data_IF_227941834368
#
_entry.id   IF_227941834368
#
_cell.length_a   1.000
_cell.length_b   1.000
_cell.length_c   1.000
_cell.angle_alpha   90.00
_cell.angle_beta   90.00
_cell.angle_gamma   90.00
#
_symmetry.space_group_name_H-M   'P 1'
#
loop_
_entity.id
_entity.type
_entity.pdbx_description
1 polymer ?
#
# COMPACT_ATOMS: atom_id res chain seq x y z
N UNK A 1 -23.39 -5.98 -11.55
CA UNK A 1 -21.78 -6.22 -11.87
C UNK A 1 -21.07 -7.40 -11.18
N UNK A 2 -20.97 -8.13 -11.96
CA UNK A 2 -20.40 -9.49 -11.87
C UNK A 2 -18.68 -9.18 -11.90
N UNK A 3 -18.25 -9.16 -10.41
CA UNK A 3 -16.71 -8.87 -10.31
C UNK A 3 -16.35 -10.80 -10.75
N UNK A 4 -15.85 -10.40 -12.02
CA UNK A 4 -14.93 -11.56 -12.05
C UNK A 4 -13.77 -12.22 -10.83
N UNK A 5 -14.63 -13.29 -10.24
CA UNK A 5 -13.43 -14.04 -9.51
C UNK A 5 -12.50 -14.42 -10.68
N UNK A 6 -11.08 -14.63 -9.97
CA UNK A 6 -9.80 -14.82 -10.41
C UNK A 6 -9.33 -14.35 -11.16
N UNK A 7 -8.32 -13.14 -11.19
CA UNK A 7 -7.96 -12.33 -11.75
C UNK A 7 -6.61 -12.69 -10.74
N UNK A 8 -5.72 -13.84 -11.27
CA UNK A 8 -4.72 -13.81 -10.90
C UNK A 8 -2.66 -12.91 -11.15
N UNK A 9 -3.92 -11.53 -10.60
CA UNK A 9 -2.80 -10.65 -10.75
C UNK A 9 -2.07 -10.39 -9.16
N UNK A 10 -1.70 -11.20 -8.00
CA UNK A 10 -0.89 -11.53 -7.28
C UNK A 10 0.53 -12.28 -7.40
N UNK A 11 0.57 -13.26 -9.15
CA UNK A 11 1.94 -13.27 -9.68
C UNK A 11 2.72 -12.66 -9.87
N UNK A 12 2.24 -11.63 -11.08
CA UNK A 12 3.08 -10.58 -11.15
C UNK A 12 3.61 -9.80 -10.86
N UNK A 13 3.15 -9.26 -9.33
CA UNK A 13 3.16 -8.60 -8.36
C UNK A 13 4.89 -9.11 -7.56
N UNK A 14 4.34 -10.27 -7.50
CA UNK A 14 5.41 -11.31 -6.67
C UNK A 14 6.83 -11.19 -7.63
N UNK A 15 6.86 -10.80 -9.21
CA UNK A 15 8.03 -11.12 -10.02
C UNK A 15 9.06 -9.99 -9.59
N UNK A 16 8.47 -9.26 -9.79
CA UNK A 16 8.89 -7.46 -9.70
C UNK A 16 9.53 -7.03 -7.99
N UNK A 17 8.75 -7.66 -7.20
CA UNK A 17 9.48 -7.58 -5.84
C UNK A 17 10.83 -8.21 -5.75
N UNK A 18 11.21 -9.06 -6.77
CA UNK A 18 11.95 -10.07 -6.35
C UNK A 18 13.78 -9.26 -6.99
N UNK A 19 13.68 -8.69 -7.34
CA UNK A 19 14.38 -7.37 -8.13
C UNK A 19 15.23 -6.35 -7.16
N UNK A 20 14.47 -6.48 -5.76
CA UNK A 20 14.70 -5.20 -4.81
C UNK A 20 15.40 -5.64 -3.81
N UNK A 21 16.77 -6.75 -3.57
CA UNK A 21 17.43 -7.04 -2.55
C UNK A 21 18.23 -6.20 -2.14
N UNK A 22 18.52 -5.03 -1.97
CA UNK A 22 19.48 -4.07 -2.00
C UNK A 22 18.60 -2.90 -1.04
N UNK A 23 17.27 -2.71 -1.15
CA UNK A 23 16.95 -1.55 -0.41
C UNK A 23 16.38 -1.59 0.88
N UNK A 24 16.03 -1.52 2.10
CA UNK A 24 15.78 -1.94 2.96
C UNK A 24 14.10 -1.72 2.84
N UNK A 25 13.22 -3.02 2.69
CA UNK A 25 11.43 -3.00 3.05
C UNK A 25 10.92 -2.32 3.97
N UNK A 26 10.19 -1.33 2.91
CA UNK A 26 9.21 -0.69 4.17
C UNK A 26 8.61 -1.52 5.21
N UNK A 27 8.47 -1.14 6.44
CA UNK A 27 7.54 -1.28 7.47
C UNK A 27 7.08 -0.70 8.35
N UNK A 28 5.83 -0.70 8.66
CA UNK A 28 4.92 0.36 9.18
C UNK A 28 5.49 0.21 10.81
N UNK A 29 6.32 -1.04 11.39
CA UNK A 29 6.36 -0.82 13.15
C UNK A 29 7.84 -0.29 13.28
N UNK A 30 9.06 -0.26 11.66
CA UNK A 30 9.72 0.68 12.14
C UNK A 30 9.62 2.24 12.10
N UNK A 31 8.39 2.40 11.76
CA UNK A 31 8.05 3.76 11.39
C UNK A 31 7.49 4.06 13.01
N UNK A 32 7.20 3.26 13.93
CA UNK A 32 5.85 3.45 14.95
C UNK A 32 4.85 3.34 15.06
N UNK A 33 4.43 2.56 13.74
CA UNK A 33 3.02 2.62 13.69
C UNK A 33 2.62 1.47 13.92
N UNK A 34 1.55 1.18 14.88
CA UNK A 34 1.10 -0.21 15.00
C UNK A 34 0.08 -0.47 14.50
N UNK A 35 -0.28 -1.99 14.77
CA UNK A 35 -2.01 -2.25 14.24
C UNK A 35 -3.13 -1.42 15.17
N UNK A 36 -4.15 -1.60 14.28
CA UNK A 36 -5.05 -0.75 14.84
C UNK A 36 -5.22 0.93 13.98
N UNK A 37 -3.74 1.21 13.90
CA UNK A 37 -3.74 2.90 13.72
C UNK A 37 -4.61 2.61 12.12
N UNK A 38 -4.50 4.28 12.01
CA UNK A 38 -5.51 4.47 10.41
C UNK A 38 -4.32 5.47 9.66
N UNK A 39 -4.19 4.85 8.67
CA UNK A 39 -3.50 5.10 6.77
C UNK A 39 -4.35 5.92 6.40
N UNK A 40 -4.29 7.27 5.29
CA UNK A 40 -4.56 7.87 5.07
C UNK A 40 -3.84 7.83 3.13
N UNK A 41 -5.08 7.96 2.46
CA UNK A 41 -4.35 7.77 0.96
C UNK A 41 -4.01 9.82 0.37
N UNK A 42 -2.82 10.11 0.09
CA UNK A 42 -2.32 11.53 -0.14
C UNK A 42 -3.27 11.98 -1.40
N UNK A 43 -3.62 11.01 -2.23
CA UNK A 43 -4.80 11.27 -3.28
C UNK A 43 -6.04 11.89 -2.97
N UNK A 44 -6.33 11.28 -2.24
CA UNK A 44 -8.13 11.20 -1.43
C UNK A 44 -7.98 10.95 0.10
N UNK A 45 -8.17 11.61 0.82
CA UNK A 45 -8.29 12.10 2.18
C UNK A 45 -9.61 10.53 2.62
N UNK A 46 -10.32 11.41 1.62
CA UNK A 46 -11.56 9.83 2.24
C UNK A 46 -11.38 8.62 2.50
N UNK A 47 -9.76 8.34 1.40
CA UNK A 47 -9.89 6.77 1.71
C UNK A 47 -8.79 6.36 2.85
N UNK A 48 -9.09 5.65 3.35
CA UNK A 48 -8.09 5.02 4.65
C UNK A 48 -8.08 3.56 5.06
N UNK A 49 -7.41 3.14 5.11
CA UNK A 49 -6.63 1.71 5.65
C UNK A 49 -6.11 2.01 7.13
N UNK A 50 -6.54 0.96 7.63
CA UNK A 50 -5.79 0.24 8.97
C UNK A 50 -4.83 -0.80 9.00
N UNK A 51 -3.73 -0.23 10.06
CA UNK A 51 -2.90 -1.05 9.88
C UNK A 51 -2.89 -2.22 10.38
N UNK A 52 -2.99 -3.31 9.89
CA UNK A 52 -2.97 -4.75 10.76
C UNK A 52 -1.75 -6.09 10.53
N UNK A 53 -0.49 -5.61 10.09
CA UNK A 53 0.55 -6.38 10.40
C UNK A 53 1.33 -5.49 9.89
N UNK A 54 2.98 -5.84 9.99
CA UNK A 54 4.23 -4.96 9.56
C UNK A 54 4.35 -4.66 8.61
N UNK A 55 3.56 -4.90 7.17
CA UNK A 55 3.66 -4.39 5.74
C UNK A 55 2.02 -4.62 5.19
N UNK A 56 0.90 -4.62 6.15
CA UNK A 56 -0.02 -5.05 5.79
C UNK A 56 -1.10 -3.93 6.56
N UNK A 57 -2.40 -3.81 5.24
CA UNK A 57 -3.47 -2.98 6.20
C UNK A 57 -4.67 -3.51 5.31
N UNK A 58 -5.61 -3.61 6.14
CA UNK A 58 -7.27 -3.79 6.29
C UNK A 58 -7.74 -2.50 5.26
N UNK A 59 -8.21 -3.01 4.03
CA UNK A 59 -9.41 -1.55 3.35
C UNK A 59 -10.52 -2.80 2.93
N UNK A 60 -11.62 -2.00 3.56
CA UNK A 60 -12.83 -2.94 3.04
C UNK A 60 -13.00 -4.36 3.38
N UNK A 61 -12.85 -4.77 4.66
CA UNK A 61 -12.62 -6.03 4.85
C UNK A 61 -11.66 -7.10 4.40
N UNK A 62 -10.60 -6.43 3.88
CA UNK A 62 -9.32 -7.31 3.26
C UNK A 62 -8.15 -7.14 3.40
N UNK A 63 -7.38 -7.90 3.74
CA UNK A 63 -6.10 -7.66 3.49
C UNK A 63 -5.32 -7.29 2.45
N UNK A 64 -4.93 -6.06 2.80
CA UNK A 64 -3.31 -6.14 1.76
C UNK A 64 -1.99 -5.30 1.58
N UNK A 65 -1.13 -5.59 0.81
CA UNK A 65 0.09 -4.69 1.08
C UNK A 65 -0.14 -3.30 0.53
N UNK A 66 0.37 -2.51 0.72
CA UNK A 66 0.69 -1.04 0.23
C UNK A 66 0.44 -1.11 -1.18
N UNK A 67 1.40 -1.35 -2.11
CA UNK A 67 1.18 -1.23 -3.55
C UNK A 67 0.25 -2.15 -4.50
N UNK A 68 -0.41 -3.50 -3.73
CA UNK A 68 -1.62 -3.26 -4.53
C UNK A 68 -2.79 -3.01 -4.09
N UNK A 69 -3.00 -2.17 -3.04
CA UNK A 69 -4.16 -1.51 -2.62
C UNK A 69 -3.68 0.10 -3.21
N UNK A 70 -2.62 0.59 -3.39
CA UNK A 70 -2.58 1.78 -4.55
C UNK A 70 -2.56 1.94 -6.05
N UNK A 71 -2.55 0.88 -6.30
CA UNK A 71 -3.06 0.03 -7.84
C UNK A 71 -4.21 -0.21 -8.07
N UNK A 72 -4.85 -0.74 -7.19
CA UNK A 72 -6.68 -0.62 -7.32
C UNK A 72 -6.83 0.59 -7.08
N UNK A 73 -6.61 1.19 -5.94
CA UNK A 73 -7.32 2.47 -5.86
C UNK A 73 -7.34 3.89 -6.81
N UNK A 74 -5.88 3.31 -7.95
CA UNK A 74 -5.76 4.12 -9.13
C UNK A 74 -7.00 3.46 -9.84
N UNK A 75 -6.91 2.27 -10.26
CA UNK A 75 -7.22 1.35 -11.28
C UNK A 75 -9.15 1.78 -11.27
N UNK A 76 -9.79 2.25 -10.11
CA UNK A 76 -11.19 2.63 -9.95
C UNK A 76 -11.05 4.17 -10.28
N UNK A 77 -10.02 4.73 -10.15
CA UNK A 77 -10.10 5.85 -10.23
C UNK A 77 -9.89 6.39 -11.42
N UNK A 78 -9.71 5.09 -12.45
CA UNK A 78 -9.08 5.50 -13.92
C UNK A 78 -8.19 6.60 -14.13
N UNK A 79 -7.04 6.50 -12.91
CA UNK A 79 -5.68 7.10 -13.39
C UNK A 79 -4.54 6.48 -13.00
N UNK A 80 -4.77 5.03 -13.95
CA UNK A 80 -3.56 3.96 -13.65
C UNK A 80 -2.10 4.69 -14.65
N UNK A 81 -1.36 4.91 -13.77
CA UNK A 81 -0.30 5.22 -14.64
C UNK A 81 1.09 4.32 -15.83
N UNK A 82 1.24 4.37 -16.78
CA UNK A 82 1.85 3.27 -17.95
C UNK A 82 2.50 2.19 -17.36
N UNK A 83 2.82 2.58 -16.06
CA UNK A 83 3.93 1.29 -15.61
C UNK A 83 3.87 0.40 -14.39
N UNK A 84 2.70 0.42 -13.98
CA UNK A 84 1.75 -0.24 -13.11
C UNK A 84 2.14 -0.04 -11.81
N UNK A 85 3.91 0.20 -11.51
CA UNK A 85 4.56 -0.13 -10.76
C UNK A 85 4.32 1.04 -9.58
N UNK A 86 3.59 1.03 -8.30
CA UNK A 86 3.49 1.88 -7.88
C UNK A 86 4.55 1.42 -5.87
N UNK A 87 5.06 2.48 -5.77
CA UNK A 87 6.10 2.49 -4.23
C UNK A 87 4.73 2.69 -3.31
N UNK A 88 3.87 1.99 -3.04
CA UNK A 88 2.81 2.28 -1.58
C UNK A 88 3.41 3.06 -0.89
N UNK A 89 3.91 3.17 -0.28
CA UNK A 89 4.71 4.23 0.88
C UNK A 89 4.91 5.63 0.75
N UNK A 90 4.77 6.04 -0.94
CA UNK A 90 4.60 7.15 -0.89
C UNK A 90 3.75 7.86 -1.65
N UNK A 91 2.21 7.25 -1.66
CA UNK A 91 1.27 7.41 -1.93
C UNK A 91 0.37 7.69 -0.49
N UNK A 92 0.66 7.38 0.22
CA UNK A 92 0.09 7.03 2.02
C UNK A 92 0.65 7.83 3.05
N UNK A 93 -0.08 8.29 4.04
CA UNK A 93 0.12 9.30 4.72
C UNK A 93 -0.25 8.84 6.49
N UNK A 94 0.73 9.03 6.88
CA UNK A 94 0.49 8.86 8.75
C UNK A 94 0.10 10.01 9.68
N UNK A 95 -0.86 10.71 10.35
CA UNK A 95 -0.62 12.05 10.62
C UNK A 95 -0.54 12.96 10.01
N UNK A 96 -0.26 12.84 9.05
CA UNK A 96 -0.39 14.26 7.69
C UNK A 96 1.82 14.25 7.21
N UNK A 97 2.00 13.25 7.76
CA UNK A 97 3.47 12.52 6.90
C UNK A 97 3.44 11.55 6.20
N UNK A 98 4.25 11.70 4.75
CA UNK A 98 4.10 10.27 4.05
C UNK A 98 5.14 9.17 4.87
N UNK A 99 4.14 8.20 4.67
CA UNK A 99 4.74 6.77 4.91
C UNK A 99 6.75 6.80 4.66
N UNK A 100 6.81 7.39 3.12
CA UNK A 100 8.04 7.21 2.70
C UNK A 100 8.93 8.24 3.82
N UNK A 101 8.64 9.35 3.97
CA UNK A 101 9.32 10.13 4.54
C UNK A 101 9.70 10.10 6.19
N UNK A 102 8.75 9.46 7.00
CA UNK A 102 8.63 8.53 8.42
C UNK A 102 10.35 8.39 8.66
N UNK A 103 10.98 9.00 10.22
CA UNK A 103 12.33 8.13 10.04
C UNK A 103 12.01 6.57 11.15
N UNK A 104 13.03 6.10 10.56
CA UNK A 104 13.08 4.81 11.64
C UNK A 104 13.19 5.01 13.09
N UNK A 105 11.86 4.09 13.74
CA UNK A 105 12.59 4.50 15.40
C UNK A 105 12.88 2.75 15.19
N UNK A 106 14.41 3.47 16.11
CA UNK A 106 15.27 2.60 16.80
C UNK A 106 15.14 1.50 17.66
#
# INVERSE_FOLDING_TARGET
MIYPKDIDKEKEFDEVSKAREQGVRFSFYKKGIKDGEEIVFIADKEITAKVVGEREVEYGEQIWKLAPLTYKIYEQKGGLNESGAYQGAAYWQYKGKRLRDLPDIN
#
